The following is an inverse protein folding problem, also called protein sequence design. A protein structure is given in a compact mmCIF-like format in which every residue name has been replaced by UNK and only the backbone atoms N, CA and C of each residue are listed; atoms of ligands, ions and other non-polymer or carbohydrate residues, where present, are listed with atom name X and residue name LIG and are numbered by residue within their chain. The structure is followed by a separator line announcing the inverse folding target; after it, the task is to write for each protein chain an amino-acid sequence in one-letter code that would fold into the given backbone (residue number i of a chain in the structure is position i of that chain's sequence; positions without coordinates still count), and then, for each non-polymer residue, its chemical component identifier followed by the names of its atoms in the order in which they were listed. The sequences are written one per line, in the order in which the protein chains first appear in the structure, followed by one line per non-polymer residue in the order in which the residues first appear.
data_IF_540760782928
#
_entry.id   IF_540760782928
#
_cell.length_a   1.000
_cell.length_b   1.000
_cell.length_c   1.000
_cell.angle_alpha   90.00
_cell.angle_beta   90.00
_cell.angle_gamma   90.00
#
_symmetry.space_group_name_H-M   'P 1'
#
loop_
_entity.id
_entity.type
_entity.pdbx_description
1 polymer ?
#
# COMPACT_ATOMS: atom_id res chain seq x y z
N UNK A 1 -16.28 7.77 12.63
CA UNK A 1 -17.31 8.02 11.95
C UNK A 1 -18.72 8.08 12.74
N UNK A 2 -19.48 7.27 13.30
CA UNK A 2 -20.15 7.58 14.11
C UNK A 2 -20.72 8.66 14.58
N UNK A 3 -19.46 9.88 15.67
CA UNK A 3 -20.04 10.89 15.47
C UNK A 3 -19.85 11.74 14.49
N UNK A 4 -19.00 11.94 13.30
CA UNK A 4 -19.10 12.56 12.18
C UNK A 4 -21.03 12.62 11.59
N UNK A 5 -21.41 10.83 11.18
CA UNK A 5 -22.63 10.99 11.21
C UNK A 5 -23.50 11.47 12.16
N UNK A 6 -24.00 12.21 13.10
CA UNK A 6 -24.42 12.44 13.99
C UNK A 6 -24.63 14.07 13.95
N UNK A 7 -23.54 14.70 12.94
CA UNK A 7 -23.39 16.32 13.23
C UNK A 7 -24.64 16.61 11.80
N UNK A 8 -25.05 17.59 12.21
CA UNK A 8 -25.99 18.23 10.79
C UNK A 8 -25.37 18.40 10.00
N UNK A 9 -26.09 17.92 8.87
CA UNK A 9 -25.78 18.03 7.11
C UNK A 9 -24.87 17.00 6.48
N UNK A 10 -24.31 16.23 7.51
CA UNK A 10 -23.59 15.13 6.91
C UNK A 10 -24.59 13.76 7.05
N UNK A 11 -24.62 13.05 5.77
CA UNK A 11 -25.52 12.41 5.51
C UNK A 11 -25.10 10.77 5.70
N UNK A 12 -23.63 10.72 5.08
CA UNK A 12 -23.10 9.54 5.16
C UNK A 12 -21.48 10.17 5.47
N UNK A 13 -20.67 8.84 5.83
CA UNK A 13 -19.38 8.80 6.07
C UNK A 13 -18.77 7.94 5.85
N UNK A 14 -17.42 7.39 4.90
CA UNK A 14 -16.21 6.83 5.30
C UNK A 14 -14.48 7.08 5.65
N UNK A 15 -14.25 6.44 5.94
CA UNK A 15 -12.40 6.22 6.38
C UNK A 15 -11.81 5.56 5.55
N UNK A 16 -10.90 5.60 4.60
CA UNK A 16 -10.06 4.90 3.96
C UNK A 16 -8.95 5.27 4.80
N UNK A 17 -7.68 4.01 4.99
CA UNK A 17 -6.50 3.90 5.58
C UNK A 17 -6.06 3.42 4.82
N UNK A 18 -4.95 3.87 4.36
CA UNK A 18 -3.60 3.34 3.83
C UNK A 18 -2.43 3.00 4.21
N UNK A 19 -1.46 2.20 3.76
CA UNK A 19 0.16 2.45 4.52
C UNK A 19 0.74 4.46 4.28
N UNK A 20 0.22 5.19 3.54
CA UNK A 20 0.39 6.18 3.17
C UNK A 20 -0.74 7.50 3.63
N UNK A 21 -1.88 7.11 3.57
CA UNK A 21 -2.78 8.47 4.12
C UNK A 21 -4.03 7.98 4.71
N UNK A 22 -4.31 8.41 5.08
CA UNK A 22 -6.17 8.67 5.65
C UNK A 22 -6.61 9.31 5.59
N UNK A 23 -7.99 9.28 4.60
CA UNK A 23 -8.67 10.22 3.82
C UNK A 23 -9.78 9.77 4.64
N UNK A 24 -10.68 10.80 4.75
CA UNK A 24 -12.48 11.03 5.06
C UNK A 24 -13.31 11.43 4.41
N UNK A 25 -14.03 10.73 3.94
CA UNK A 25 -14.96 10.55 2.68
C UNK A 25 -16.61 11.01 3.63
N UNK A 26 -17.28 12.18 2.74
CA UNK A 26 -18.51 12.43 3.81
C UNK A 26 -19.29 12.82 2.53
N UNK A 27 -20.84 12.34 2.86
CA UNK A 27 -21.73 12.92 1.44
C UNK A 27 -22.39 14.13 2.29
N UNK A 28 -22.73 15.07 2.05
CA UNK A 28 -23.59 16.20 3.01
C UNK A 28 -24.54 16.63 2.23
N UNK A 29 -25.51 17.66 2.82
CA UNK A 29 -26.36 17.96 2.16
C UNK A 29 -26.32 19.24 1.46
N UNK A 30 -27.34 19.34 0.66
CA UNK A 30 -26.69 20.78 -0.53
C UNK A 30 -26.64 21.72 0.23
N UNK A 31 -27.56 22.21 0.89
CA UNK A 31 -27.25 23.62 2.08
C UNK A 31 -26.26 23.66 3.37
N UNK A 32 -25.29 22.60 2.65
CA UNK A 32 -24.34 22.51 4.21
C UNK A 32 -22.40 23.36 4.21
N UNK A 33 -22.57 24.23 4.71
CA UNK A 33 -21.47 25.02 4.53
C UNK A 33 -20.49 25.14 5.23
N UNK A 34 -20.45 23.63 6.22
CA UNK A 34 -19.01 23.73 6.55
C UNK A 34 -18.01 23.10 6.28
N UNK A 35 -17.17 22.73 6.70
CA UNK A 35 -15.85 21.56 6.12
C UNK A 35 -15.41 20.78 7.07
N UNK A 36 -14.84 19.36 6.41
CA UNK A 36 -14.68 18.34 7.25
C UNK A 36 -13.87 18.57 7.98
N UNK A 37 -12.68 19.47 7.54
CA UNK A 37 -11.64 19.51 8.79
C UNK A 37 -12.26 20.07 10.17
N UNK A 38 -13.20 20.98 9.87
CA UNK A 38 -13.79 21.61 10.82
C UNK A 38 -14.38 20.70 12.55
N UNK A 39 -15.17 20.06 11.36
CA UNK A 39 -15.81 19.12 12.10
C UNK A 39 -15.12 17.85 12.31
N UNK A 40 -14.19 17.38 12.24
CA UNK A 40 -13.13 16.57 12.62
C UNK A 40 -12.10 17.18 13.71
N UNK A 41 -11.35 18.29 13.29
CA UNK A 41 -11.19 19.11 14.77
C UNK A 41 -11.94 19.28 16.05
N UNK A 42 -13.22 19.77 16.19
CA UNK A 42 -14.37 19.38 16.78
C UNK A 42 -14.36 18.12 18.07
N UNK A 43 -14.64 16.96 17.06
CA UNK A 43 -14.85 15.97 16.88
C UNK A 43 -13.37 15.61 18.26
N UNK A 44 -12.40 15.80 17.70
CA UNK A 44 -10.98 15.73 18.06
C UNK A 44 -10.37 16.50 19.25
N UNK A 45 -11.39 17.87 19.52
CA UNK A 45 -11.14 18.62 20.34
C UNK A 45 -9.61 19.11 20.53
N UNK A 46 -9.35 19.48 19.17
CA UNK A 46 -8.06 20.23 18.38
C UNK A 46 -8.14 21.40 17.57
N UNK A 47 -6.94 22.92 17.43
CA UNK A 47 -7.51 23.93 16.92
C UNK A 47 -7.21 23.84 15.42
N UNK A 48 -7.88 23.72 14.36
CA UNK A 48 -7.77 23.69 12.75
C UNK A 48 -6.89 24.85 12.35
N UNK A 49 -6.51 25.76 12.98
CA UNK A 49 -5.61 26.53 12.59
C UNK A 49 -4.59 25.67 12.64
N UNK A 50 -3.72 25.14 13.82
CA UNK A 50 -3.00 24.26 13.93
C UNK A 50 -2.48 23.02 12.81
N UNK A 51 -3.79 22.70 12.43
CA UNK A 51 -3.48 21.54 11.64
C UNK A 51 -3.85 21.19 9.96
N UNK A 52 -4.44 22.65 9.48
CA UNK A 52 -4.77 22.76 8.48
C UNK A 52 -3.56 22.67 7.12
N UNK A 53 -2.80 22.59 7.30
CA UNK A 53 -1.39 22.57 6.82
C UNK A 53 -1.13 20.90 6.11
N UNK A 54 -1.43 20.12 7.15
CA UNK A 54 -1.75 18.93 6.85
C UNK A 54 -3.03 18.17 6.29
N UNK A 55 -3.75 19.15 5.69
CA UNK A 55 -4.92 18.70 5.62
C UNK A 55 -5.22 19.01 3.23
N UNK A 56 -5.84 18.10 2.91
CA UNK A 56 -6.56 18.67 1.53
C UNK A 56 -7.66 18.10 1.39
N UNK A 57 -8.34 18.86 1.79
CA UNK A 57 -10.23 18.97 0.86
C UNK A 57 -10.38 19.11 -0.47
N UNK A 58 -11.33 18.33 -0.62
CA UNK A 58 -11.67 17.84 -2.03
C UNK A 58 -13.39 17.90 -2.26
N UNK A 59 -13.71 18.69 -2.88
CA UNK A 59 -15.37 18.92 -3.18
C UNK A 59 -15.72 18.16 -4.45
N UNK A 60 -17.36 18.19 -4.44
CA UNK A 60 -17.58 17.43 -5.55
C UNK A 60 -17.13 16.45 -6.72
N UNK A 61 -16.48 17.32 -7.85
CA UNK A 61 -15.99 16.88 -8.97
C UNK A 61 -14.47 16.02 -8.71
N UNK A 62 -13.87 16.71 -8.39
CA UNK A 62 -12.63 16.88 -7.48
C UNK A 62 -12.55 15.49 -6.64
N UNK A 63 -13.30 15.39 -5.59
CA UNK A 63 -13.48 14.15 -4.89
C UNK A 63 -13.81 13.07 -5.83
N UNK A 64 -15.09 13.25 -6.62
CA UNK A 64 -14.97 11.74 -7.56
C UNK A 64 -13.40 11.59 -7.77
N UNK A 65 -13.15 12.42 -9.01
CA UNK A 65 -11.99 11.98 -9.82
C UNK A 65 -11.02 11.42 -8.60
N UNK A 66 -10.38 11.53 -7.42
CA UNK A 66 -9.96 11.40 -6.90
C UNK A 66 -9.92 10.06 -6.02
N UNK A 67 -10.75 9.58 -5.70
CA UNK A 67 -11.39 7.80 -5.62
C UNK A 67 -10.93 7.37 -6.98
N UNK A 68 -11.71 7.86 -8.13
CA UNK A 68 -11.31 7.06 -8.96
C UNK A 68 -10.12 6.87 -9.82
N UNK A 69 -9.17 7.62 -9.79
CA UNK A 69 -8.25 7.68 -10.03
C UNK A 69 -7.34 6.74 -8.36
N UNK A 70 -7.50 7.23 -7.39
CA UNK A 70 -6.76 6.05 -6.31
C UNK A 70 -7.32 4.66 -6.14
N UNK A 71 -8.50 4.49 -6.71
CA UNK A 71 -8.76 2.98 -6.57
C UNK A 71 -8.25 2.32 -8.01
N UNK A 72 -7.90 2.56 -9.04
CA UNK A 72 -7.14 2.76 -10.08
C UNK A 72 -5.81 2.27 -9.83
N UNK A 73 -5.08 2.56 -8.79
CA UNK A 73 -3.66 3.20 -8.12
C UNK A 73 -2.64 3.68 -9.77
N UNK A 74 -3.61 4.70 -10.48
CA UNK A 74 -2.43 5.95 -11.75
C UNK A 74 -2.03 6.76 -10.71
N UNK A 75 -2.38 6.96 -9.33
CA UNK A 75 -1.56 7.64 -8.24
C UNK A 75 -0.58 7.09 -6.94
N UNK A 76 -0.55 5.78 -7.24
CA UNK A 76 0.36 5.22 -6.43
C UNK A 76 1.62 5.23 -6.47
N UNK A 77 2.66 5.05 -5.93
CA UNK A 77 3.94 5.00 -6.08
C UNK A 77 4.10 3.64 -6.80
N UNK A 78 3.64 3.02 -6.87
CA UNK A 78 3.57 1.68 -7.71
C UNK A 78 2.23 1.06 -8.14
N UNK A 79 2.59 1.32 -9.62
CA UNK A 79 0.71 1.28 -10.44
C UNK A 79 0.14 0.31 -10.06
N UNK A 80 -0.61 -0.12 -10.51
CA UNK A 80 -1.93 -0.70 -10.32
C UNK A 80 -2.00 -1.95 -9.06
N UNK A 81 -1.56 -1.43 -7.99
CA UNK A 81 -1.44 -2.32 -6.98
C UNK A 81 -2.93 -3.09 -6.52
N UNK A 82 -2.84 -4.24 -6.34
CA UNK A 82 -3.93 -5.00 -6.02
C UNK A 82 -4.58 -4.71 -4.58
N UNK A 83 -3.95 -3.76 -4.04
CA UNK A 83 -4.38 -3.80 -2.18
C UNK A 83 -5.64 -2.77 -2.04
N UNK A 84 -5.25 -1.45 -3.30
CA UNK A 84 -6.01 -0.53 -3.03
C UNK A 84 -7.32 -0.63 -3.09
N UNK A 85 -7.48 -1.36 -4.00
CA UNK A 85 -9.11 -1.85 -4.33
C UNK A 85 -9.56 -2.70 -3.11
N UNK A 86 -8.77 -3.86 -2.62
CA UNK A 86 -9.28 -4.21 -1.39
C UNK A 86 -9.61 -3.27 -0.53
N UNK A 87 -8.58 -2.64 0.17
CA UNK A 87 -9.03 -1.15 0.67
C UNK A 87 -9.65 -0.25 0.83
N UNK A 88 -10.30 0.02 -0.56
CA UNK A 88 -11.49 0.59 -1.05
C UNK A 88 -12.49 0.04 -0.34
N UNK A 89 -12.67 -1.13 -0.91
CA UNK A 89 -13.92 -2.16 -0.78
C UNK A 89 -14.09 -2.61 0.90
N UNK A 90 -13.03 -2.78 1.56
CA UNK A 90 -12.81 -2.88 3.21
C UNK A 90 -13.62 -1.68 3.93
N UNK A 91 -12.84 -0.07 3.04
CA UNK A 91 -13.90 0.68 4.11
C UNK A 91 -14.89 1.15 3.97
N UNK A 92 -15.61 0.89 2.56
CA UNK A 92 -17.09 0.65 2.46
C UNK A 92 -17.96 -0.07 3.45
N UNK A 93 -17.23 -1.52 3.33
CA UNK A 93 -17.63 -2.40 4.21
C UNK A 93 -17.72 -2.37 5.69
N UNK A 94 -16.47 -1.63 6.03
CA UNK A 94 -16.65 -1.20 7.69
C UNK A 94 -17.66 -0.13 7.83
N UNK A 95 -17.94 0.75 7.02
CA UNK A 95 -18.70 1.72 6.84
C UNK A 95 -20.46 1.43 7.06
N UNK A 96 -20.51 0.25 6.43
CA UNK A 96 -21.68 -0.21 6.25
C UNK A 96 -22.20 -0.97 7.33
N UNK A 97 -21.02 -1.55 8.04
CA UNK A 97 -21.28 -2.69 9.44
C UNK A 97 -21.48 -1.51 10.53
N UNK A 98 -20.79 -0.21 10.70
CA UNK A 98 -21.09 0.66 11.49
C UNK A 98 -22.52 1.67 10.96
N UNK A 99 -23.43 1.40 10.02
CA UNK A 99 -24.08 2.26 9.66
C UNK A 99 -24.13 3.64 9.49
N UNK A 100 -22.87 3.80 8.77
CA UNK A 100 -22.58 5.28 8.32
C UNK A 100 -22.55 5.82 7.20
N UNK A 101 -22.64 4.58 6.31
CA UNK A 101 -22.36 5.30 5.03
C UNK A 101 -24.06 5.27 4.61
N UNK A 102 -24.25 5.98 3.47
CA UNK A 102 -25.20 6.46 2.42
C UNK A 102 -25.33 5.87 1.01
N UNK A 103 -26.72 6.58 0.26
CA UNK A 103 -26.67 5.76 -0.71
C UNK A 103 -25.58 6.45 -1.85
N UNK A 104 -25.27 7.72 -1.44
CA UNK A 104 -24.08 8.60 -2.77
C UNK A 104 -22.88 7.34 -2.22
N UNK A 105 -22.20 7.63 -0.86
CA UNK A 105 -21.25 7.06 -0.76
C UNK A 105 -21.11 5.72 -1.36
N UNK A 106 -22.37 4.78 -0.81
CA UNK A 106 -22.31 3.19 -1.68
C UNK A 106 -22.20 2.89 -3.16
N UNK A 107 -22.64 4.12 -4.25
CA UNK A 107 -22.83 4.20 -5.25
C UNK A 107 -21.67 4.60 -6.00
N UNK A 108 -20.98 5.70 -5.15
CA UNK A 108 -19.34 6.08 -5.17
C UNK A 108 -18.74 5.13 -5.38
N UNK A 109 -18.24 4.16 -3.93
CA UNK A 109 -17.51 3.36 -3.79
C UNK A 109 -17.53 2.33 -4.54
N UNK A 110 -18.69 1.85 -4.87
CA UNK A 110 -19.32 0.40 -5.69
C UNK A 110 -18.40 0.84 -6.88
N UNK A 111 -18.98 2.40 -7.45
CA UNK A 111 -18.65 2.43 -8.89
C UNK A 111 -16.92 2.38 -9.27
N UNK A 112 -16.42 3.45 -8.44
CA UNK A 112 -14.88 3.14 -8.15
C UNK A 112 -14.12 1.50 -8.43
N UNK A 113 -14.74 0.82 -7.17
CA UNK A 113 -13.72 -0.02 -7.14
C UNK A 113 -14.10 -1.09 -8.72
N UNK A 114 -15.29 -1.08 -9.42
CA UNK A 114 -15.72 -1.41 -10.53
C UNK A 114 -15.29 -1.00 -11.57
N UNK A 115 -14.52 0.31 -11.61
CA UNK A 115 -13.42 1.16 -12.76
C UNK A 115 -12.55 0.54 -12.08
N UNK A 116 -11.81 0.45 -11.04
CA UNK A 116 -10.37 0.20 -10.77
C UNK A 116 -10.29 -1.26 -11.48
N UNK A 117 -11.28 -2.11 -11.43
CA UNK A 117 -11.15 -3.64 -11.71
C UNK A 117 -10.83 -3.66 -13.28
N UNK A 118 -12.28 -2.89 -13.77
CA UNK A 118 -11.99 -2.45 -15.09
C UNK A 118 -10.34 -2.00 -15.95
N UNK A 119 -9.77 -0.95 -15.56
CA UNK A 119 -8.89 -0.85 -15.81
C UNK A 119 -7.72 -1.81 -15.87
N UNK A 120 -7.78 -2.44 -14.59
CA UNK A 120 -7.15 -3.41 -14.20
C UNK A 120 -6.98 -4.95 -15.70
N UNK A 121 -8.54 -5.16 -15.59
CA UNK A 121 -8.39 -6.24 -16.94
C UNK A 121 -8.24 -6.26 -18.37
N UNK A 122 -8.95 -4.17 -18.79
CA UNK A 122 -8.74 -4.12 -20.28
C UNK A 122 -7.46 -3.21 -20.57
N UNK A 123 -6.89 -2.76 -19.74
CA UNK A 123 -5.40 -2.06 -19.89
C UNK A 123 -4.35 -2.99 -19.08
N UNK A 124 -3.29 -3.21 -20.18
CA UNK A 124 -2.38 -4.02 -19.87
C UNK A 124 -1.18 -4.00 -19.10
N UNK A 125 -1.63 -3.66 -18.02
CA UNK A 125 -0.95 -3.74 -16.99
C UNK A 125 -0.44 -4.99 -16.07
N UNK A 126 -0.85 -6.34 -17.16
CA UNK A 126 -0.33 -7.23 -16.88
C UNK A 126 1.38 -7.60 -16.92
N UNK A 127 1.75 -6.40 -17.37
CA UNK A 127 3.06 -6.25 -17.64
C UNK A 127 3.52 -5.43 -16.51
N UNK A 128 3.11 -4.78 -15.92
CA UNK A 128 3.82 -3.41 -15.29
C UNK A 128 2.88 -3.71 -13.51
N UNK A 129 2.39 -4.47 -13.49
CA UNK A 129 2.17 -5.11 -11.69
C UNK A 129 3.19 -5.57 -11.40
N UNK A 130 4.69 -4.92 -11.49
CA UNK A 130 5.64 -5.19 -10.90
C UNK A 130 5.31 -4.39 -9.46
N UNK A 131 5.34 -5.47 -8.59
CA UNK A 131 5.11 -5.36 -6.83
C UNK A 131 6.73 -4.92 -6.70
N UNK A 132 7.02 -3.71 -6.32
CA UNK A 132 8.20 -3.28 -5.12
C UNK A 132 9.32 -3.65 -5.24
N UNK A 133 8.83 -5.85 -4.86
CA UNK A 133 9.98 -6.43 -4.86
C UNK A 133 10.33 -7.27 -6.20
N UNK A 134 9.38 -7.24 -7.25
CA UNK A 134 9.91 -7.64 -9.19
C UNK A 134 10.41 -6.81 -9.48
N UNK A 135 10.49 -5.13 -8.96
CA UNK A 135 11.27 -3.93 -9.48
C UNK A 135 12.98 -4.14 -8.77
N UNK A 136 12.52 -4.83 -7.48
CA UNK A 136 13.96 -4.69 -6.60
C UNK A 136 14.71 -5.87 -7.20
N UNK A 137 14.17 -7.10 -7.75
CA UNK A 137 14.36 -8.59 -8.80
C UNK A 137 14.88 -7.77 -9.91
N UNK A 138 14.47 -6.78 -10.81
CA UNK A 138 15.20 -6.29 -11.91
C UNK A 138 16.52 -5.51 -11.37
N UNK A 139 15.95 -4.57 -10.58
CA UNK A 139 17.63 -4.48 -9.98
C UNK A 139 18.72 -5.03 -9.79
N UNK A 140 18.42 -6.19 -8.99
CA UNK A 140 19.40 -6.92 -8.63
C UNK A 140 19.95 -7.74 -9.79
N UNK A 141 19.20 -8.26 -10.91
CA UNK A 141 19.27 -8.42 -12.26
C UNK A 141 20.53 -7.65 -12.66
N UNK A 142 20.17 -6.83 -13.03
CA UNK A 142 21.01 -5.52 -13.58
C UNK A 142 22.59 -5.41 -12.86
N UNK A 143 22.70 -5.52 -11.75
CA UNK A 143 23.82 -5.57 -10.83
C UNK A 143 24.53 -6.42 -10.72
N UNK A 144 23.91 -7.78 -11.82
CA UNK A 144 24.19 -9.23 -11.89
C UNK A 144 24.44 -9.83 -10.49
N UNK A 145 23.25 -9.86 -9.50
CA UNK A 145 23.48 -10.51 -8.79
C UNK A 145 22.67 -12.13 -8.59
N UNK A 146 23.49 -13.46 -7.64
CA UNK A 146 23.25 -14.80 -8.59
C UNK A 146 22.24 -14.94 -7.56
N UNK A 147 20.54 -14.47 -7.93
CA UNK A 147 19.22 -14.31 -7.61
C UNK A 147 19.20 -16.30 -7.83
N UNK A 148 19.14 -16.81 -8.58
CA UNK A 148 19.68 -18.41 -8.50
C UNK A 148 20.47 -19.17 -7.36
N UNK A 149 19.41 -20.18 -6.66
CA UNK A 149 20.32 -20.28 -5.24
C UNK A 149 20.90 -19.55 -3.92
N UNK A 150 20.67 -18.10 -4.28
CA UNK A 150 20.27 -17.13 -3.53
C UNK A 150 19.94 -17.40 -1.97
N UNK A 151 20.83 -17.77 -0.97
CA UNK A 151 19.79 -17.89 0.37
C UNK A 151 19.37 -16.40 0.78
N UNK A 152 18.13 -16.25 0.86
CA UNK A 152 17.03 -15.43 0.78
C UNK A 152 16.31 -15.01 2.34
N UNK A 153 16.13 -14.34 3.14
CA UNK A 153 15.45 -14.38 4.11
C UNK A 153 14.32 -13.34 3.97
N UNK A 154 13.20 -13.62 4.08
CA UNK A 154 11.78 -12.73 3.83
C UNK A 154 11.85 -12.23 5.72
N UNK A 155 11.58 -11.29 5.97
CA UNK A 155 10.91 -10.40 7.78
C UNK A 155 9.66 -10.08 7.27
N UNK A 156 8.38 -10.85 7.83
CA UNK A 156 7.02 -10.60 7.68
C UNK A 156 6.53 -11.32 7.05
N UNK A 157 5.11 -11.92 7.04
CA UNK A 157 4.48 -12.92 6.44
C UNK A 157 2.59 -12.34 6.39
N UNK A 158 2.41 -11.40 6.11
CA UNK A 158 1.92 -10.30 5.74
C UNK A 158 1.60 -10.34 4.17
N UNK A 159 1.02 -9.77 3.09
CA UNK A 159 0.80 -9.84 2.29
C UNK A 159 2.38 -9.55 1.35
N UNK A 160 2.12 -8.21 1.68
CA UNK A 160 3.89 -7.54 0.74
C UNK A 160 5.06 -8.73 1.01
N UNK A 161 4.92 -9.43 2.64
CA UNK A 161 6.00 -10.50 2.89
C UNK A 161 5.53 -11.78 2.05
N UNK A 162 4.34 -12.20 1.59
CA UNK A 162 4.32 -13.32 0.96
C UNK A 162 4.60 -12.98 -0.69
N UNK A 163 3.81 -11.90 -0.92
CA UNK A 163 4.29 -11.68 -2.32
C UNK A 163 5.92 -11.44 -2.33
N UNK A 164 6.90 -10.65 -1.83
CA UNK A 164 8.23 -11.01 -1.86
C UNK A 164 8.99 -12.38 -2.02
N UNK A 165 8.70 -13.08 -0.89
CA UNK A 165 8.66 -14.69 -0.93
C UNK A 165 8.35 -15.25 -2.12
N UNK A 166 7.28 -14.75 -3.23
CA UNK A 166 6.74 -15.79 -3.87
C UNK A 166 7.94 -15.27 -5.40
N UNK A 167 7.99 -14.04 -4.87
CA UNK A 167 8.83 -13.53 -6.65
C UNK A 167 10.57 -13.90 -6.11
N UNK A 168 11.04 -14.23 -5.26
CA UNK A 168 12.03 -14.39 -4.75
C UNK A 168 12.19 -15.87 -5.19
N UNK A 169 11.57 -17.07 -4.96
CA UNK A 169 11.39 -18.25 -5.54
C UNK A 169 10.98 -18.30 -6.86
N UNK A 170 10.46 -17.27 -7.48
CA UNK A 170 10.42 -17.64 -9.10
C UNK A 170 11.87 -17.43 -9.68
N UNK A 171 12.47 -16.79 -8.73
CA UNK A 171 14.09 -16.49 -9.20
C UNK A 171 15.28 -17.66 -9.19
N UNK A 172 14.56 -19.23 -8.35
CA UNK A 172 14.66 -20.10 -8.17
C UNK A 172 15.79 -19.99 -6.91
N UNK A 173 15.78 -18.87 -6.33
CA UNK A 173 16.23 -18.33 -4.87
C UNK A 173 15.80 -20.05 -3.98
N UNK A 174 16.67 -20.06 -2.67
CA UNK A 174 16.19 -20.53 -1.44
C UNK A 174 15.86 -19.68 -0.30
N UNK A 175 14.00 -19.93 0.15
CA UNK A 175 13.39 -18.30 0.35
C UNK A 175 13.03 -18.78 1.89
N UNK A 176 13.69 -18.25 2.72
CA UNK A 176 12.62 -18.58 4.34
C UNK A 176 11.95 -17.71 5.14
N UNK A 177 10.99 -17.59 4.96
CA UNK A 177 10.57 -16.77 5.77
C UNK A 177 10.04 -16.56 7.28
N UNK A 178 10.30 -15.59 7.58
CA UNK A 178 10.13 -15.25 9.38
C UNK A 178 8.54 -15.07 9.91
N UNK A 179 8.16 -15.66 10.88
CA UNK A 179 6.73 -16.04 10.93
C UNK A 179 6.93 -15.62 12.66
N UNK A 180 5.73 -14.91 13.04
CA UNK A 180 5.42 -15.13 14.61
C UNK A 180 4.79 -16.32 15.07
N UNK A 181 4.71 -16.61 15.89
CA UNK A 181 3.58 -17.76 16.62
C UNK A 181 2.68 -16.94 17.36
N UNK A 182 1.94 -16.17 16.65
CA UNK A 182 0.55 -16.45 17.43
C UNK A 182 -0.52 -17.13 17.93
N UNK A 183 -1.22 -17.29 18.92
CA UNK A 183 -1.56 -18.18 20.11
C UNK A 183 -2.85 -18.69 19.16
N UNK A 184 -3.24 -18.37 18.04
CA UNK A 184 -4.29 -18.99 17.06
C UNK A 184 -3.98 -18.63 15.47
N UNK A 185 -3.87 -19.43 14.80
CA UNK A 185 -3.91 -19.59 13.03
C UNK A 185 -2.95 -20.52 12.60
N UNK A 186 -3.43 -21.31 11.42
CA UNK A 186 -2.38 -21.73 11.07
C UNK A 186 -1.57 -20.76 10.10
N UNK A 187 -0.34 -20.43 10.44
CA UNK A 187 0.53 -19.81 9.42
C UNK A 187 0.87 -20.50 8.12
N UNK A 188 0.23 -19.57 7.16
CA UNK A 188 0.25 -20.14 5.87
C UNK A 188 1.39 -19.37 4.94
N UNK A 189 3.01 -19.45 4.59
CA UNK A 189 3.34 -19.77 3.36
C UNK A 189 3.56 -19.73 2.25
N UNK A 190 3.87 -19.12 1.26
CA UNK A 190 4.09 -19.76 0.20
C UNK A 190 4.75 -20.90 0.06
N UNK A 191 4.49 -21.92 -1.54
CA UNK A 191 4.68 -23.09 -1.31
C UNK A 191 6.36 -22.99 -2.19
N UNK A 192 7.23 -24.01 -1.84
CA UNK A 192 8.69 -23.80 -1.78
C UNK A 192 9.71 -23.17 -1.38
N UNK A 193 8.70 -22.09 -0.32
CA UNK A 193 9.35 -21.41 0.62
C UNK A 193 9.83 -22.27 2.14
N UNK A 194 10.56 -22.61 2.74
CA UNK A 194 10.77 -22.52 4.28
C UNK A 194 10.47 -21.77 5.09
N UNK A 195 10.05 -21.94 6.90
CA UNK A 195 9.36 -20.97 7.81
C UNK A 195 11.08 -21.52 8.90
N UNK A 196 10.85 -19.88 9.17
CA UNK A 196 11.78 -19.94 10.32
C UNK A 196 10.72 -19.08 11.59
N UNK A 197 11.08 -19.42 13.39
CA UNK A 197 10.33 -18.27 13.95
C UNK A 197 11.05 -16.62 14.22
N UNK A 198 10.45 -16.08 14.09
CA UNK A 198 10.92 -14.53 14.12
C UNK A 198 12.23 -13.99 14.84
N UNK A 199 12.17 -14.71 16.17
CA UNK A 199 13.32 -14.65 16.99
C UNK A 199 14.50 -15.23 16.73
N UNK A 200 14.76 -16.15 15.62
CA UNK A 200 15.70 -16.69 15.08
C UNK A 200 16.36 -15.56 14.18
N UNK A 201 15.42 -14.68 13.33
CA UNK A 201 16.17 -13.73 12.21
C UNK A 201 17.61 -13.76 12.50
N UNK A 202 18.24 -13.04 13.34
CA UNK A 202 19.36 -13.08 13.81
C UNK A 202 20.23 -14.03 13.39
N UNK A 203 20.14 -14.88 14.30
CA UNK A 203 20.95 -16.46 13.99
C UNK A 203 20.83 -17.07 12.48
N UNK A 204 19.93 -16.52 11.73
CA UNK A 204 19.51 -17.13 10.46
C UNK A 204 20.64 -16.49 9.41
N UNK A 205 20.34 -14.92 9.69
CA UNK A 205 20.89 -13.56 9.09
C UNK A 205 22.50 -14.10 8.32
N UNK A 206 23.51 -14.27 9.26
CA UNK A 206 24.76 -14.16 8.65
C UNK A 206 25.31 -15.29 7.23
N UNK A 207 23.91 -16.41 7.38
CA UNK A 207 23.73 -17.30 6.45
C UNK A 207 23.56 -16.67 4.55
N UNK A 208 22.74 -15.53 4.99
CA UNK A 208 22.06 -14.91 3.68
C UNK A 208 22.51 -14.24 3.10
N UNK A 209 22.51 -14.45 1.46
CA UNK A 209 22.92 -13.12 0.39
C UNK A 209 21.83 -11.91 0.35
N UNK A 210 20.58 -12.30 0.56
CA UNK A 210 19.41 -11.05 0.53
C UNK A 210 18.64 -11.13 1.50
N UNK A 211 18.35 -10.54 2.34
CA UNK A 211 16.77 -10.66 3.13
C UNK A 211 16.31 -9.37 2.82
N UNK A 212 14.91 -9.54 2.74
CA UNK A 212 14.04 -8.49 2.67
C UNK A 212 12.87 -7.97 3.80
N UNK A 213 12.81 -7.11 3.96
CA UNK A 213 11.43 -6.81 5.14
C UNK A 213 10.47 -6.04 4.74
N UNK A 214 9.13 -6.48 4.99
CA UNK A 214 7.53 -6.22 4.88
C UNK A 214 7.17 -6.58 6.01
N UNK A 215 6.83 -6.21 7.16
CA UNK A 215 6.36 -6.01 8.28
C UNK A 215 5.51 -4.52 8.16
N UNK A 216 4.15 -4.61 9.11
CA UNK A 216 3.04 -3.80 9.90
C UNK A 216 3.99 -3.78 11.22
N UNK A 217 5.24 -3.83 11.55
CA UNK A 217 5.64 -3.22 12.55
C UNK A 217 5.99 -1.58 13.03
N UNK A 218 5.49 -1.36 14.16
CA UNK A 218 6.39 0.12 14.62
C UNK A 218 7.71 0.41 14.99
N UNK A 219 8.44 -0.78 14.81
CA UNK A 219 9.56 -0.73 15.80
C UNK A 219 10.82 -1.01 14.26
N UNK A 220 11.84 -1.26 14.61
CA UNK A 220 12.25 -1.45 13.10
C UNK A 220 12.67 -3.17 13.82
N UNK A 221 13.07 -4.13 12.59
CA UNK A 221 13.33 -5.49 12.75
C UNK A 221 14.63 -5.44 12.74
N UNK A 222 15.10 -5.10 12.29
CA UNK A 222 17.02 -5.27 12.22
C UNK A 222 17.28 -3.38 12.55
N UNK A 223 18.56 -3.39 13.30
CA UNK A 223 19.10 -2.16 14.22
C UNK A 223 20.30 -2.68 14.00
N UNK A 224 21.08 -1.46 13.73
CA UNK A 224 22.56 -1.20 13.32
C UNK A 224 23.56 -2.32 14.34
N UNK A 225 23.13 -1.23 15.60
CA UNK A 225 23.48 -2.37 16.49
C UNK A 225 23.34 -4.06 16.74
N UNK A 226 22.27 -4.43 16.27
CA UNK A 226 22.44 -6.08 16.32
C UNK A 226 22.92 -6.27 14.98
N UNK A 227 23.31 -6.28 13.84
CA UNK A 227 23.79 -6.15 12.67
C UNK A 227 25.24 -6.18 12.96
N UNK A 228 25.86 -5.35 13.63
CA UNK A 228 26.79 -5.25 13.44
C UNK A 228 27.73 -6.79 14.97
N UNK A 229 26.95 -6.75 15.88
CA UNK A 229 27.53 -8.00 16.73
C UNK A 229 27.27 -9.30 16.06
N UNK A 230 26.86 -9.85 14.44
CA UNK A 230 27.08 -10.67 13.98
C UNK A 230 28.11 -11.06 12.95
N UNK A 231 29.07 -11.28 13.02
CA UNK A 231 30.32 -12.06 12.30
C UNK A 231 30.03 -11.98 11.14
N UNK A 232 29.62 -11.06 9.92
CA UNK A 232 29.26 -11.03 8.33
C UNK A 232 30.34 -11.76 8.36
N UNK A 233 30.41 -12.88 7.57
CA UNK A 233 31.43 -13.78 6.15
C UNK A 233 31.56 -12.89 4.97
N UNK A 234 30.27 -12.29 4.22
CA UNK A 234 29.85 -11.99 2.92
C UNK A 234 29.13 -11.15 2.87
N UNK A 235 29.30 -10.12 2.09
CA UNK A 235 28.37 -9.22 1.82
C UNK A 235 27.00 -10.04 1.41
N UNK A 236 26.07 -8.70 1.80
CA UNK A 236 24.35 -9.23 1.99
C UNK A 236 23.96 -7.86 1.70
N UNK A 237 22.43 -8.14 0.83
CA UNK A 237 21.68 -7.10 0.22
C UNK A 237 21.08 -6.93 1.24
N UNK A 238 20.05 -5.75 1.72
CA UNK A 238 18.81 -5.91 2.68
C UNK A 238 17.89 -4.78 1.79
N UNK A 239 16.95 -5.17 1.39
CA UNK A 239 15.73 -4.66 1.12
C UNK A 239 14.38 -4.27 2.15
N UNK A 240 14.40 -3.12 2.19
CA UNK A 240 13.13 -2.50 2.83
C UNK A 240 12.06 -2.20 2.38
N UNK A 241 10.76 -3.12 2.47
CA UNK A 241 9.72 -2.31 1.71
C UNK A 241 8.68 -1.98 2.72
N UNK A 242 9.27 -1.97 3.93
CA UNK A 242 7.90 -1.60 4.98
C UNK A 242 7.71 0.43 4.87
N UNK A 243 6.51 0.44 5.09
CA UNK A 243 6.31 2.19 4.99
C UNK A 243 5.18 1.62 6.79
N UNK A 244 5.82 2.34 7.85
CA UNK A 244 7.38 2.69 8.02
C UNK A 244 8.44 2.01 8.00
N UNK A 245 9.68 2.37 7.67
CA UNK A 245 10.56 1.69 7.38
C UNK A 245 11.04 0.36 8.77
N UNK A 246 11.37 -0.49 8.09
CA UNK A 246 11.54 -1.80 9.12
C UNK A 246 12.76 -2.11 9.57
N UNK A 247 13.67 -1.44 8.72
CA UNK A 247 15.37 -1.40 9.01
C UNK A 247 15.53 -0.41 9.20
N UNK A 248 16.74 -0.16 10.33
CA UNK A 248 17.28 0.72 10.65
C UNK A 248 18.48 1.62 9.74
N UNK A 249 18.16 3.19 9.22
CA UNK A 249 19.16 3.72 8.30
C UNK A 249 20.74 3.20 8.10
N UNK A 250 20.97 3.40 9.29
CA UNK A 250 22.56 3.11 9.87
C UNK A 250 22.81 1.46 9.58
N UNK A 251 22.28 0.54 8.88
CA UNK A 251 22.60 -0.64 8.42
C UNK A 251 23.75 -0.28 7.43
N UNK A 252 23.48 0.91 6.41
CA UNK A 252 24.04 1.10 4.99
C UNK A 252 25.64 1.62 5.66
N UNK A 253 26.15 1.69 6.74
CA UNK A 253 27.43 2.03 7.74
C UNK A 253 28.21 0.97 7.74
N UNK A 254 27.68 -0.06 8.32
CA UNK A 254 28.15 -1.52 7.71
C UNK A 254 28.68 -1.96 7.01
N UNK A 255 30.45 -2.54 7.15
CA UNK A 255 31.36 -2.56 5.88
C UNK A 255 30.42 -4.20 5.53
N UNK A 256 30.22 -4.48 4.11
CA UNK A 256 30.15 -5.00 3.10
C UNK A 256 28.26 -5.73 3.21
N UNK A 257 27.38 -4.67 3.36
CA UNK A 257 25.89 -4.69 3.92
C UNK A 257 25.31 -3.38 2.41
N UNK A 258 24.24 -3.81 1.60
CA UNK A 258 24.24 -2.88 1.17
C UNK A 258 22.66 -2.92 1.30
N UNK A 259 21.82 -1.64 1.54
CA UNK A 259 20.39 -1.10 2.31
C UNK A 259 19.84 -0.61 0.92
N UNK A 260 18.80 -1.33 0.46
CA UNK A 260 17.58 -0.47 -0.64
C UNK A 260 16.22 -0.39 0.34
N UNK A 261 16.15 0.38 0.40
CA UNK A 261 14.45 0.94 -0.07
C UNK A 261 13.32 1.15 -0.58
N UNK A 262 12.38 1.16 -0.04
CA UNK A 262 10.80 1.32 -1.50
C UNK A 262 10.97 2.35 -2.38
N UNK A 263 11.48 3.31 -1.37
CA UNK A 263 12.20 4.18 -2.49
C UNK A 263 13.33 4.43 -3.27
N UNK A 264 14.25 3.34 -3.19
CA UNK A 264 14.90 3.28 -4.41
C UNK A 264 14.55 2.84 -5.50
N UNK A 265 13.53 2.21 -5.79
CA UNK A 265 12.84 0.98 -6.90
C UNK A 265 12.04 2.20 -7.55
N UNK A 266 11.39 3.28 -7.02
CA UNK A 266 11.00 4.38 -7.96
C UNK A 266 11.03 4.76 -9.39
N UNK A 267 12.87 4.64 -9.80
CA UNK A 267 13.34 5.89 -10.78
C UNK A 267 13.21 4.27 -12.41
N UNK A 268 12.52 3.75 -12.41
CA UNK A 268 12.10 2.92 -13.97
C UNK A 268 10.59 3.48 -13.97
N UNK A 269 10.29 4.90 -14.74
CA UNK A 269 9.30 5.23 -15.41
C UNK A 269 8.49 3.87 -16.20
N UNK A 270 7.18 4.67 -16.05
CA UNK A 270 6.53 3.40 -17.01
C UNK A 270 6.88 3.47 -18.67
N UNK A 271 6.74 2.30 -19.30
CA UNK A 271 7.10 2.01 -20.75
C UNK A 271 6.22 2.84 -21.55
N UNK A 272 6.50 3.27 -22.11
CA UNK A 272 5.46 4.05 -23.94
C UNK A 272 4.22 3.14 -23.51
N UNK A 273 4.33 2.08 -23.91
CA UNK A 273 3.20 1.21 -23.59
C UNK A 273 2.24 1.00 -22.25
N UNK A 274 2.83 1.09 -21.27
CA UNK A 274 2.11 1.84 -20.14
C UNK A 274 1.61 3.39 -19.91
N UNK A 275 2.36 4.31 -20.44
CA UNK A 275 2.37 5.29 -20.56
C UNK A 275 0.62 5.51 -21.53
N UNK A 276 0.83 5.36 -22.36
CA UNK A 276 -0.21 4.91 -23.59
C UNK A 276 -1.82 4.31 -22.95
N UNK A 277 -1.29 3.41 -22.37
CA UNK A 277 -2.22 2.71 -21.41
C UNK A 277 -2.90 3.39 -20.29
N UNK A 278 -2.69 3.93 -19.69
CA UNK A 278 -2.35 5.14 -18.46
C UNK A 278 -3.14 6.56 -19.21
N UNK A 279 -2.75 6.47 -20.21
CA UNK A 279 -3.95 7.64 -20.70
C UNK A 279 -5.45 7.31 -21.36
N UNK A 280 -5.12 6.02 -21.75
CA UNK A 280 -6.79 5.68 -22.04
C UNK A 280 -7.42 5.37 -21.11
N UNK A 281 -7.09 4.96 -19.62
CA UNK A 281 -7.57 4.93 -18.35
C UNK A 281 -8.14 6.26 -17.61
N UNK A 282 -7.48 6.98 -17.65
CA UNK A 282 -7.30 8.41 -17.58
C UNK A 282 -8.69 9.05 -18.16
N UNK A 283 -8.90 8.74 -19.61
CA UNK A 283 -10.12 9.26 -20.73
C UNK A 283 -11.14 8.20 -20.19
N UNK A 284 -11.45 7.53 -19.98
CA UNK A 284 -12.12 6.45 -19.66
C UNK A 284 -12.90 7.19 -18.05
N UNK A 285 -11.98 7.12 -16.75
CA UNK A 285 -12.06 7.53 -15.77
C UNK A 285 -13.00 8.75 -16.12
N UNK A 286 -12.58 9.95 -16.50
CA UNK A 286 -13.51 11.72 -16.81
C UNK A 286 -14.52 11.29 -17.46
N UNK A 287 -14.58 10.06 -18.38
CA UNK A 287 -16.12 10.00 -18.73
C UNK A 287 -16.89 9.50 -17.68
N UNK A 288 -16.59 8.18 -16.46
CA UNK A 288 -17.08 7.99 -15.69
C UNK A 288 -17.15 8.82 -14.49
N UNK A 289 -16.58 9.32 -13.95
CA UNK A 289 -16.75 10.55 -13.04
C UNK A 289 -17.84 11.47 -13.90
N UNK A 290 -17.96 11.76 -14.68
CA UNK A 290 -18.95 12.73 -15.53
C UNK A 290 -20.28 12.46 -15.46
N UNK A 291 -20.32 11.47 -15.34
CA UNK A 291 -21.53 10.18 -15.63
C UNK A 291 -22.34 10.00 -14.54
N UNK A 292 -21.12 10.31 -13.48
CA UNK A 292 -21.31 9.85 -11.78
C UNK A 292 -22.27 11.47 -11.41
N UNK A 293 -21.61 12.31 -11.89
CA UNK A 293 -22.05 13.67 -10.99
C UNK A 293 -23.29 13.73 -12.11
N UNK A 294 -23.57 13.93 -13.17
CA UNK A 294 -24.86 14.09 -14.04
C UNK A 294 -25.69 12.91 -13.25
N UNK A 295 -25.33 11.83 -12.69
CA UNK A 295 -26.59 11.49 -12.11
C UNK A 295 -27.04 11.93 -10.97
N UNK A 296 -26.23 12.72 -10.10
CA UNK A 296 -26.21 13.66 -8.57
C UNK A 296 -27.03 14.81 -8.95
N UNK A 297 -26.66 15.05 -9.97
CA UNK A 297 -27.51 16.51 -9.97
C UNK A 297 -29.18 16.01 -10.95
N UNK A 298 -29.01 15.17 -11.45
CA UNK A 298 -30.81 14.63 -11.84
C UNK A 298 -31.34 13.43 -11.28
N UNK A 299 -31.02 13.77 -9.50
CA UNK A 299 -31.58 13.14 -8.56
C UNK A 299 -31.93 11.61 -8.57
N UNK A 300 -30.86 10.65 -9.42
CA UNK A 300 -31.18 8.94 -9.95
C UNK A 300 -30.00 8.41 -9.37
#
# INVERSE_FOLDING_TARGET
MERLKKMPGIQGCVILSTCNRMELWASTKADWNGTLLEELCKIKEVDPTQYGEYFVERKEEEAVDHLFHLTSGLKSMILAEDQIITQVKDALTLAREAFVTDNVLEVLFRKAVTAGKKVKTNVIFSRANQTAMDQAIEMLKERKFPLPDARCMVIGNGEMGKLAAQSLKRTGADVTVTVRQYRSGVVTIPMGCSRINYGERLNFLPGCDLVVSATASPNYTLTKEQVEQLSLKKQIVFIDLAVPRDMEPGLSEIEGVELYTIDDFKLSGPSAATMQSMEQAEASFRKKSMIFMSGIRDGR
#
